data_IF_923704463289
#
_entry.id   IF_923704463289
#
_cell.length_a   1.000
_cell.length_b   1.000
_cell.length_c   1.000
_cell.angle_alpha   90.00
_cell.angle_beta   90.00
_cell.angle_gamma   90.00
#
_symmetry.space_group_name_H-M   'P 1'
#
loop_
_entity.id
_entity.type
_entity.pdbx_description
1 polymer ?
#
# COMPACT_ATOMS: atom_id res chain seq x y z
N UNK A 1 -25.67 -13.80 3.58
CA UNK A 1 -24.65 -12.44 2.90
C UNK A 1 -25.36 -11.89 1.78
N UNK A 2 -26.01 -10.40 1.88
CA UNK A 2 -26.68 -9.54 1.11
C UNK A 2 -25.48 -9.15 0.39
N UNK A 3 -26.30 -8.79 -0.75
CA UNK A 3 -25.55 -8.31 -2.34
C UNK A 3 -24.94 -7.17 -1.97
N UNK A 4 -25.11 -6.72 -1.06
CA UNK A 4 -24.62 -4.76 -0.59
C UNK A 4 -23.16 -4.89 0.56
N UNK A 5 -23.09 -6.14 0.94
CA UNK A 5 -21.86 -7.11 1.67
C UNK A 5 -21.04 -7.32 0.84
N UNK A 6 -21.42 -7.96 0.11
CA UNK A 6 -20.74 -8.35 -1.18
C UNK A 6 -19.90 -7.46 -2.13
N UNK A 7 -20.78 -6.08 -2.70
CA UNK A 7 -19.87 -5.18 -3.06
C UNK A 7 -18.99 -4.52 -2.53
N UNK A 8 -19.19 -4.25 -0.99
CA UNK A 8 -18.27 -3.30 0.15
C UNK A 8 -17.03 -4.21 0.05
N UNK A 9 -17.31 -5.81 0.00
CA UNK A 9 -16.32 -6.51 0.56
C UNK A 9 -15.28 -6.34 -1.15
N UNK A 10 -15.49 -6.99 -1.84
CA UNK A 10 -14.87 -6.54 -3.05
C UNK A 10 -14.39 -5.12 -3.48
N UNK A 11 -15.16 -3.89 -3.47
CA UNK A 11 -14.13 -2.92 -3.57
C UNK A 11 -12.96 -2.52 -2.54
N UNK A 12 -13.80 -3.00 -1.53
CA UNK A 12 -12.03 -2.46 -0.53
C UNK A 12 -10.98 -3.76 -0.82
N UNK A 13 -11.44 -5.07 -1.28
CA UNK A 13 -10.06 -5.77 -1.35
C UNK A 13 -9.10 -4.89 -2.51
N UNK A 14 -9.66 -4.90 -3.52
CA UNK A 14 -9.45 -4.12 -5.16
C UNK A 14 -8.86 -2.92 -4.65
N UNK A 15 -9.50 -1.86 -4.07
CA UNK A 15 -8.58 -1.21 -3.03
C UNK A 15 -7.21 -1.01 -2.76
N UNK A 16 -6.79 -2.27 -1.74
CA UNK A 16 -6.22 -2.61 -1.27
C UNK A 16 -5.26 -3.10 -1.90
N UNK A 17 -5.31 -4.27 -2.86
CA UNK A 17 -4.88 -4.88 -4.22
C UNK A 17 -4.15 -3.65 -4.94
N UNK A 18 -5.02 -2.61 -5.12
CA UNK A 18 -4.57 -2.07 -6.23
C UNK A 18 -2.98 -0.92 -5.76
N UNK A 19 -3.68 -0.10 -4.32
CA UNK A 19 -2.70 0.13 -3.57
C UNK A 19 -1.67 -0.55 -3.37
N UNK A 20 -1.52 -1.74 -2.98
CA UNK A 20 -0.06 -2.64 -2.59
C UNK A 20 0.61 -2.58 -3.85
N UNK A 21 -0.14 -3.10 -5.46
CA UNK A 21 0.18 -3.27 -6.77
C UNK A 21 1.48 -2.05 -7.02
N UNK A 22 0.44 -0.83 -6.97
CA UNK A 22 1.05 0.48 -7.45
C UNK A 22 2.35 1.00 -6.26
N UNK A 23 2.40 0.31 -4.86
CA UNK A 23 3.67 0.58 -3.91
C UNK A 23 4.52 -0.46 -4.51
N UNK A 24 4.30 -1.78 -4.63
CA UNK A 24 5.22 -3.08 -4.71
C UNK A 24 5.98 -2.23 -6.26
N UNK A 25 5.74 -1.66 -6.95
CA UNK A 25 5.96 -0.94 -8.64
C UNK A 25 7.21 0.21 -8.36
N UNK A 26 6.18 1.04 -7.55
CA UNK A 26 7.35 2.06 -6.99
C UNK A 26 8.58 1.70 -6.34
N UNK A 27 8.40 0.44 -5.36
CA UNK A 27 9.93 -0.04 -4.88
C UNK A 27 10.50 -0.33 -5.47
N UNK A 28 10.18 -1.59 -6.49
CA UNK A 28 10.57 -1.56 -7.09
C UNK A 28 11.69 -1.40 -8.21
N UNK A 29 10.86 -0.59 -8.69
CA UNK A 29 11.82 0.64 -9.61
C UNK A 29 12.76 1.75 -8.80
N UNK A 30 12.32 2.04 -7.39
CA UNK A 30 13.21 2.76 -6.76
C UNK A 30 14.21 1.91 -6.16
N UNK A 31 14.47 0.92 -5.68
CA UNK A 31 15.30 0.27 -5.56
C UNK A 31 16.28 0.14 -6.56
N UNK A 32 16.65 0.70 -7.73
CA UNK A 32 17.54 0.64 -8.56
C UNK A 32 18.67 2.49 -8.43
N UNK A 33 18.17 3.02 -7.47
CA UNK A 33 18.54 4.18 -7.22
C UNK A 33 19.06 4.20 -5.42
N UNK A 34 20.20 5.61 -5.24
CA UNK A 34 20.77 5.53 -4.43
C UNK A 34 19.77 5.20 -3.04
N UNK A 35 20.15 4.88 -1.84
CA UNK A 35 19.63 5.13 -0.38
C UNK A 35 18.74 6.75 -0.46
N UNK A 36 19.32 7.45 -0.47
CA UNK A 36 18.37 8.87 -0.28
C UNK A 36 17.45 9.27 -0.87
N UNK A 37 17.20 8.64 -2.53
CA UNK A 37 16.36 8.62 -3.75
C UNK A 37 15.35 7.52 -2.96
N UNK A 38 15.79 6.32 -2.70
CA UNK A 38 14.57 5.33 -2.54
C UNK A 38 13.95 5.78 -1.36
N UNK A 39 14.44 6.64 -0.10
CA UNK A 39 13.65 6.68 1.14
C UNK A 39 12.53 7.99 0.66
N UNK A 40 13.30 8.96 0.14
CA UNK A 40 12.34 10.06 -0.61
C UNK A 40 11.40 9.12 -1.50
N UNK A 41 11.52 8.35 -2.26
CA UNK A 41 9.61 7.74 -3.14
C UNK A 41 9.16 6.92 -2.29
N UNK A 42 10.08 6.11 -1.52
CA UNK A 42 8.82 5.54 0.08
C UNK A 42 8.21 6.29 0.68
N UNK A 43 8.74 7.27 1.45
CA UNK A 43 7.91 8.24 2.00
C UNK A 43 7.12 9.15 1.47
N UNK A 44 7.56 9.44 0.08
CA UNK A 44 6.72 10.82 -0.73
C UNK A 44 5.57 9.64 -1.05
N UNK A 45 5.81 8.45 -1.36
CA UNK A 45 4.66 7.61 -2.26
C UNK A 45 3.62 7.31 -1.26
N UNK A 46 4.02 6.94 0.23
CA UNK A 46 2.91 6.77 1.17
C UNK A 46 2.18 8.05 1.57
N UNK A 47 2.81 9.06 1.12
CA UNK A 47 2.06 10.42 1.88
C UNK A 47 0.82 10.59 0.46
N UNK A 48 1.16 10.24 -1.19
CA UNK A 48 0.19 10.66 -1.96
C UNK A 48 -0.22 9.24 -1.98
N UNK A 49 0.20 8.45 -1.52
CA UNK A 49 -0.99 7.20 -1.75
C UNK A 49 -1.89 7.17 0.17
N UNK A 50 -1.57 7.78 0.90
CA UNK A 50 -2.62 8.16 2.02
C UNK A 50 -3.57 8.94 1.58
N UNK A 51 -3.29 9.97 0.90
CA UNK A 51 -4.03 11.12 0.21
C UNK A 51 -5.14 10.29 -0.46
N UNK A 52 -4.76 9.42 -1.86
CA UNK A 52 -5.25 8.85 -2.64
C UNK A 52 -6.19 7.90 -2.32
N UNK A 53 -5.86 7.25 -1.14
CA UNK A 53 -7.05 6.24 -0.75
C UNK A 53 -7.99 6.58 0.41
N UNK A 54 -7.93 7.94 1.10
CA UNK A 54 -8.53 8.50 1.32
C UNK A 54 -9.64 8.97 0.41
N UNK A 55 -9.28 9.93 -0.33
CA UNK A 55 -10.02 10.59 -1.05
C UNK A 55 -11.34 9.36 -1.96
N UNK A 56 -10.35 8.15 -2.58
CA UNK A 56 -11.12 7.11 -2.88
C UNK A 56 -12.70 6.75 -1.82
N UNK A 57 -12.05 6.67 -0.62
CA UNK A 57 -12.42 5.97 0.72
C UNK A 57 -13.70 7.30 0.72
N UNK A 58 -13.55 8.26 1.02
CA UNK A 58 -14.75 9.77 0.34
C UNK A 58 -15.44 9.56 -0.52
N UNK A 59 -15.16 8.90 -1.79
CA UNK A 59 -15.69 8.75 -3.01
C UNK A 59 -16.66 7.43 -2.82
N UNK A 60 -16.07 6.01 -2.71
CA UNK A 60 -16.83 4.82 -2.24
C UNK A 60 -18.16 5.00 -1.04
N UNK A 61 -18.09 5.69 -0.26
CA UNK A 61 -18.68 6.39 0.88
C UNK A 61 -19.85 7.70 0.53
N UNK A 62 -19.73 8.55 -0.48
CA UNK A 62 -20.44 9.55 -0.67
C UNK A 62 -21.12 9.58 -1.89
N UNK A 63 -20.53 9.01 -2.98
CA UNK A 63 -20.78 8.62 -4.61
C UNK A 63 -21.86 7.12 -4.55
N UNK A 64 -20.67 6.30 -4.21
CA UNK A 64 -21.14 4.65 -4.44
C UNK A 64 -22.30 4.64 -3.73
N UNK A 65 -22.67 4.88 -2.53
CA UNK A 65 -23.24 4.67 -1.00
C UNK A 65 -22.78 3.16 -0.75
N UNK A 66 -21.57 2.59 -0.91
CA UNK A 66 -21.22 1.31 -0.36
C UNK A 66 -21.64 1.42 1.51
N UNK A 67 -21.92 0.13 1.99
CA UNK A 67 -22.38 -0.22 3.54
C UNK A 67 -20.76 -0.05 4.47
N UNK A 68 -21.08 0.93 5.10
CA UNK A 68 -20.23 1.92 5.66
C UNK A 68 -18.86 0.83 6.48
N UNK A 69 -19.59 -0.41 6.79
CA UNK A 69 -19.39 -1.33 8.30
C UNK A 69 -17.88 -2.52 7.57
N UNK A 70 -19.14 -2.88 6.30
CA UNK A 70 -18.16 -3.99 5.86
C UNK A 70 -17.03 -2.96 4.83
N UNK A 71 -17.19 -2.41 4.12
CA UNK A 71 -16.47 -0.86 3.46
C UNK A 71 -14.93 -0.76 4.64
N UNK A 72 -15.28 -0.38 5.72
CA UNK A 72 -14.29 -0.16 6.87
C UNK A 72 -13.57 -1.18 7.34
N UNK A 73 -14.00 -2.87 7.70
CA UNK A 73 -13.95 -3.75 8.05
C UNK A 73 -12.87 -3.88 7.25
N UNK A 74 -13.16 -4.64 5.93
CA UNK A 74 -12.34 -5.17 5.08
C UNK A 74 -10.60 -4.25 4.49
N UNK A 75 -11.31 -2.64 4.41
CA UNK A 75 -10.20 -1.97 4.29
C UNK A 75 -9.03 -1.95 5.14
N UNK A 76 -9.55 -1.67 6.91
CA UNK A 76 -8.62 -1.88 7.83
C UNK A 76 -7.91 -3.21 7.79
N UNK A 77 -8.69 -4.64 7.70
CA UNK A 77 -7.73 -5.55 7.23
C UNK A 77 -6.80 -5.53 6.39
N UNK A 78 -7.04 -5.25 4.89
CA UNK A 78 -6.50 -5.28 3.81
C UNK A 78 -5.29 -4.30 3.92
N UNK A 79 -5.66 -3.18 4.43
CA UNK A 79 -4.30 -1.97 5.04
C UNK A 79 -3.05 -2.63 5.25
N UNK A 80 -3.60 -3.28 6.94
CA UNK A 80 -3.42 -4.02 7.89
C UNK A 80 -2.32 -4.92 7.54
N UNK A 81 -2.68 -6.24 6.92
CA UNK A 81 -1.89 -6.78 5.84
C UNK A 81 -0.58 -6.58 5.26
N UNK A 82 -0.95 -5.21 4.47
CA UNK A 82 0.00 -5.01 3.30
C UNK A 82 0.50 -4.40 3.95
N UNK A 83 0.83 -3.29 4.57
CA UNK A 83 1.58 -2.49 5.54
C UNK A 83 2.36 -3.28 6.03
N UNK A 84 2.28 -4.54 6.87
CA UNK A 84 3.34 -5.38 7.54
C UNK A 84 3.85 -6.33 6.24
N UNK A 85 2.98 -6.79 5.32
CA UNK A 85 4.30 -7.00 3.97
C UNK A 85 5.19 -6.11 3.46
N UNK A 86 4.77 -4.91 3.06
CA UNK A 86 5.79 -4.13 2.87
C UNK A 86 6.93 -3.40 4.14
N UNK A 87 6.03 -3.64 5.08
CA UNK A 87 7.18 -3.27 6.10
C UNK A 87 8.13 -4.46 6.02
N UNK A 88 8.12 -5.99 6.33
CA UNK A 88 8.59 -6.70 6.04
C UNK A 88 9.92 -6.99 4.50
N UNK A 89 8.73 -6.67 3.63
CA UNK A 89 9.85 -6.62 2.33
C UNK A 89 10.81 -5.09 2.46
N UNK A 90 10.55 -4.46 2.79
CA UNK A 90 11.81 -3.24 3.70
C UNK A 90 12.74 -3.58 4.13
N UNK A 91 12.22 -4.30 4.91
CA UNK A 91 13.56 -4.86 6.24
C UNK A 91 14.07 -6.05 5.54
N UNK A 92 13.50 -7.08 4.70
CA UNK A 92 14.32 -8.05 4.49
C UNK A 92 15.21 -7.31 3.28
N UNK A 93 15.08 -6.35 2.19
CA UNK A 93 15.65 -5.97 1.26
C UNK A 93 16.75 -4.56 1.54
N UNK A 94 16.21 -4.34 2.80
CA UNK A 94 17.52 -3.42 3.68
C UNK A 94 18.98 -4.31 4.05
N UNK A 95 18.53 -5.38 4.74
CA UNK A 95 19.59 -6.10 5.10
C UNK A 95 20.15 -6.47 3.90
N UNK A 96 19.38 -7.37 3.22
CA UNK A 96 20.04 -7.30 1.86
C UNK A 96 21.36 -6.28 1.44
N UNK A 97 20.54 -4.87 1.42
CA UNK A 97 21.33 -3.91 0.81
C UNK A 97 22.92 -3.89 1.47
N UNK A 98 22.44 -4.25 2.85
CA UNK A 98 23.73 -3.77 4.21
C UNK A 98 24.96 -4.93 4.24
N UNK A 99 24.28 -6.07 3.48
CA UNK A 99 25.39 -6.89 2.64
C UNK A 99 26.14 -6.62 1.09
N UNK A 100 25.85 -6.15 1.16
CA UNK A 100 26.58 -5.48 0.09
C UNK A 100 28.05 -4.72 0.66
N UNK A 101 28.72 -5.12 0.46
CA UNK A 101 30.04 -4.99 1.39
C UNK A 101 30.72 -3.54 1.00
N UNK A 102 31.05 -3.11 1.86
CA UNK A 102 32.31 -1.84 1.74
C UNK A 102 33.21 -2.42 1.34
N UNK A 103 33.20 -3.23 -0.25
CA UNK A 103 34.76 -4.14 -0.24
C UNK A 103 35.10 -3.34 -1.75
N UNK A 104 35.05 -1.83 -1.57
CA UNK A 104 35.47 -1.14 -2.69
C UNK A 104 35.94 0.35 -1.97
N UNK A 105 36.56 0.08 -1.12
CA UNK A 105 38.02 1.28 -1.44
C UNK A 105 38.96 1.26 0.02
#
# INVERSE_FOLDING_TARGET
MSLDTLTGTAWGLGLCVGNFATAYLIARWAFRRSLRSFLRWVLGGMVVRLLLTSALALYLLTVVHVEPLSFALSFTLGVSVLLTAEILDFHRRYETFRLRPLTTR
#
